data_IF_098789034312
#
_entry.id   IF_098789034312
#
_cell.length_a   1.000
_cell.length_b   1.000
_cell.length_c   1.000
_cell.angle_alpha   90.00
_cell.angle_beta   90.00
_cell.angle_gamma   90.00
#
_symmetry.space_group_name_H-M   'P 1'
#
loop_
_entity.id
_entity.type
_entity.pdbx_description
1 polymer ?
#
# COMPACT_ATOMS: atom_id res chain seq x y z
N UNK A 1 7.05 4.14 10.49
CA UNK A 1 6.16 2.96 11.20
C UNK A 1 5.59 2.45 9.87
N UNK A 2 4.58 1.04 9.61
CA UNK A 2 4.95 0.91 8.37
C UNK A 2 3.32 -0.05 7.64
N UNK A 3 3.17 -0.52 8.84
CA UNK A 3 1.45 -0.54 8.52
C UNK A 3 0.94 -0.56 9.84
N UNK A 4 -0.28 0.24 9.65
CA UNK A 4 -1.17 1.26 10.40
C UNK A 4 -2.94 0.53 10.36
N UNK A 5 -2.81 -0.42 11.66
CA UNK A 5 -4.23 -1.12 11.06
C UNK A 5 -5.71 -0.20 11.66
N UNK A 6 -6.47 0.19 10.63
CA UNK A 6 -7.65 1.25 10.53
C UNK A 6 -8.44 0.47 11.82
N UNK A 7 -8.56 -0.65 12.02
CA UNK A 7 -9.29 -1.45 13.09
C UNK A 7 -8.64 -2.12 13.31
N UNK A 8 -8.01 -1.86 14.82
CA UNK A 8 -6.89 -3.01 15.72
C UNK A 8 -7.85 -3.92 16.35
N UNK A 9 -9.32 -4.04 16.54
CA UNK A 9 -10.26 -5.64 16.55
C UNK A 9 -10.34 -6.61 15.28
N UNK A 10 -9.95 -5.70 14.65
CA UNK A 10 -10.01 -6.51 13.35
C UNK A 10 -8.78 -6.45 12.45
N UNK A 11 -7.84 -6.95 12.87
CA UNK A 11 -6.46 -7.01 12.25
C UNK A 11 -6.10 -7.52 10.72
N UNK A 12 -6.45 -6.90 9.74
CA UNK A 12 -5.70 -7.57 8.33
C UNK A 12 -4.16 -8.29 8.56
N UNK A 13 -4.29 -8.93 8.55
CA UNK A 13 -2.52 -9.45 8.21
C UNK A 13 -2.39 -10.18 6.87
N UNK A 14 -2.80 -9.96 5.79
CA UNK A 14 -2.71 -10.11 4.81
C UNK A 14 -2.09 -9.24 3.93
N UNK A 15 -2.04 -8.04 4.55
CA UNK A 15 -1.20 -6.74 3.78
C UNK A 15 -0.52 -6.56 4.34
N UNK A 16 0.97 -6.81 3.56
CA UNK A 16 2.40 -7.11 4.29
C UNK A 16 3.33 -6.19 3.55
N UNK A 17 4.35 -5.77 3.84
CA UNK A 17 5.81 -5.34 3.13
C UNK A 17 6.85 -6.59 2.84
N UNK A 18 7.36 -6.85 1.84
CA UNK A 18 7.94 -7.72 1.44
C UNK A 18 9.26 -7.75 1.92
N UNK A 19 9.85 -8.44 2.86
CA UNK A 19 10.84 -8.45 3.91
C UNK A 19 11.78 -8.26 2.88
N UNK A 20 12.32 -8.85 1.41
CA UNK A 20 13.47 -8.63 0.74
C UNK A 20 13.83 -7.74 -0.01
N UNK A 21 12.20 -7.09 -0.71
CA UNK A 21 12.13 -5.34 -1.22
C UNK A 21 11.29 -4.62 -1.08
N UNK A 22 11.70 -3.75 0.50
CA UNK A 22 10.91 -2.61 0.79
C UNK A 22 10.09 -1.63 0.19
N UNK A 23 10.02 -1.80 -1.07
CA UNK A 23 9.16 -0.58 -2.15
C UNK A 23 8.11 -1.83 -2.36
N UNK A 24 8.09 -2.94 -2.55
CA UNK A 24 6.68 -4.01 -2.38
C UNK A 24 6.11 -4.23 -1.49
N UNK A 25 4.86 -4.11 -1.91
CA UNK A 25 3.42 -4.37 -0.76
C UNK A 25 3.06 -5.45 -1.85
N UNK A 26 2.72 -6.78 -0.31
CA UNK A 26 2.19 -8.33 -0.62
C UNK A 26 1.05 -8.40 -0.15
N UNK A 27 0.37 -8.74 -0.85
CA UNK A 27 -1.23 -9.12 -0.75
C UNK A 27 -1.28 -10.63 -0.73
N UNK A 28 -1.65 -11.29 0.47
CA UNK A 28 -1.65 -12.90 0.78
C UNK A 28 -3.16 -13.27 0.12
N UNK A 29 -2.88 -14.50 -0.25
CA UNK A 29 -4.30 -15.08 -0.39
C UNK A 29 -5.14 -15.20 0.75
N UNK A 30 -6.67 -14.51 0.51
CA UNK A 30 -7.89 -14.21 1.49
C UNK A 30 -9.05 -14.77 0.51
N UNK A 31 -9.92 -15.55 1.32
CA UNK A 31 -11.26 -16.03 1.02
C UNK A 31 -12.39 -15.01 1.06
N UNK A 32 -13.33 -14.14 0.19
CA UNK A 32 -14.15 -13.06 0.57
C UNK A 32 -15.43 -14.08 0.94
N UNK A 33 -16.42 -13.18 1.80
CA UNK A 33 -17.61 -14.09 2.54
C UNK A 33 -17.93 -14.58 1.62
N UNK A 34 -18.37 -14.09 0.09
CA UNK A 34 -18.97 -14.22 -1.18
C UNK A 34 -18.64 -15.51 -1.68
N UNK A 35 -17.39 -16.42 -0.85
CA UNK A 35 -16.57 -17.37 -1.57
C UNK A 35 -15.40 -16.95 -2.82
N UNK A 36 -15.45 -15.72 -3.06
CA UNK A 36 -14.42 -15.07 -4.56
C UNK A 36 -12.93 -15.51 -3.87
N UNK A 37 -11.74 -15.99 -4.16
CA UNK A 37 -10.79 -15.31 -3.71
C UNK A 37 -9.82 -14.89 -4.27
N UNK A 38 -9.27 -13.99 -3.21
CA UNK A 38 -7.56 -12.87 -3.79
C UNK A 38 -6.59 -13.89 -3.91
N UNK A 39 -6.26 -13.99 -5.23
CA UNK A 39 -4.82 -14.71 -5.61
C UNK A 39 -3.67 -13.84 -4.18
N UNK A 40 -2.94 -13.94 -4.29
CA UNK A 40 -1.66 -13.44 -3.70
C UNK A 40 -0.92 -12.65 -5.05
N UNK A 41 -0.73 -11.44 -4.26
CA UNK A 41 -0.35 -10.55 -5.49
C UNK A 41 0.86 -9.65 -4.85
N UNK A 42 1.94 -9.45 -5.44
CA UNK A 42 3.32 -8.12 -5.59
C UNK A 42 2.82 -7.16 -6.17
N UNK A 43 2.94 -5.80 -4.61
CA UNK A 43 2.73 -4.38 -5.78
C UNK A 43 4.18 -3.37 -5.74
N UNK A 44 4.75 -3.03 -6.87
CA UNK A 44 6.14 -2.66 -6.32
C UNK A 44 5.78 -0.89 -6.39
N UNK A 45 5.59 -0.29 -5.31
CA UNK A 45 5.07 1.44 -5.09
C UNK A 45 6.28 2.07 -5.84
N UNK A 46 7.82 1.98 -6.36
CA UNK A 46 8.36 2.74 -6.81
C UNK A 46 8.08 3.76 -7.64
N UNK A 47 6.91 3.14 -8.39
CA UNK A 47 6.11 4.33 -9.88
C UNK A 47 5.31 5.17 -9.06
N UNK A 48 4.85 4.76 -8.09
CA UNK A 48 3.60 5.47 -7.34
C UNK A 48 4.20 6.98 -6.44
N UNK A 49 6.00 6.81 -6.36
CA UNK A 49 6.60 7.80 -5.59
C UNK A 49 5.90 9.54 -6.03
N UNK A 50 5.81 9.80 -5.11
CA UNK A 50 5.04 11.18 -4.42
C UNK A 50 3.37 11.54 -5.00
N UNK A 51 2.66 10.28 -4.97
CA UNK A 51 1.33 10.11 -5.28
C UNK A 51 0.47 9.41 -3.94
N UNK A 52 -0.85 9.53 -3.88
CA UNK A 52 -1.93 8.73 -3.07
C UNK A 52 -1.73 7.52 -4.12
N UNK A 53 -1.85 6.34 -2.79
CA UNK A 53 -1.94 5.14 -3.22
C UNK A 53 -2.96 4.62 -2.85
N UNK A 54 -4.44 3.52 -2.93
CA UNK A 54 -5.13 3.27 -2.65
C UNK A 54 -5.38 1.59 -3.42
N UNK A 55 -5.44 0.45 -3.02
CA UNK A 55 -5.88 -0.75 -2.61
C UNK A 55 -7.19 -0.95 -2.73
N UNK A 56 -7.77 -1.74 -3.28
CA UNK A 56 -9.15 -2.38 -3.33
C UNK A 56 -8.92 -3.88 -3.48
N UNK A 57 -10.15 -4.55 -3.35
CA UNK A 57 -10.41 -5.67 -3.44
C UNK A 57 -12.17 -5.88 -4.48
N UNK A 58 -12.41 -6.29 -5.15
CA UNK A 58 -13.06 -6.43 -6.24
C UNK A 58 -14.45 -7.99 -5.64
N UNK A 59 -15.44 -7.73 -5.66
CA UNK A 59 -16.39 -8.78 -5.32
C UNK A 59 -16.28 -10.10 -6.01
N UNK A 60 -15.30 -10.09 -7.23
CA UNK A 60 -14.58 -11.52 -7.72
C UNK A 60 -13.65 -11.49 -7.25
N UNK A 61 -12.73 -11.24 -6.23
CA UNK A 61 -11.14 -11.06 -5.58
C UNK A 61 -10.45 -10.65 -6.39
N UNK A 62 -10.89 -10.06 -7.37
CA UNK A 62 -9.46 -9.12 -8.24
C UNK A 62 -9.15 -7.71 -7.25
N UNK A 63 -7.43 -7.34 -7.41
CA UNK A 63 -7.50 -6.38 -7.00
C UNK A 63 -7.09 -5.03 -7.85
N UNK A 64 -7.50 -4.18 -7.39
CA UNK A 64 -7.24 -3.03 -8.02
C UNK A 64 -6.51 -1.54 -7.87
N UNK A 65 -6.03 -1.46 -8.09
CA UNK A 65 -5.55 0.33 -7.65
C UNK A 65 -6.13 1.91 -8.27
N UNK A 66 -7.40 1.74 -9.01
CA UNK A 66 -7.85 3.25 -9.70
C UNK A 66 -8.50 3.97 -8.63
N UNK A 67 -8.25 4.86 -8.33
CA UNK A 67 -7.82 6.03 -7.59
C UNK A 67 -9.67 6.92 -7.82
N UNK A 68 -10.21 6.02 -9.28
CA UNK A 68 -11.89 6.06 -9.85
C UNK A 68 -12.40 5.39 -9.62
N UNK A 69 -13.76 5.63 -9.67
CA UNK A 69 -14.85 4.59 -10.38
C UNK A 69 -15.11 4.51 -8.96
N UNK A 70 -16.57 2.94 -8.90
CA UNK A 70 -17.16 2.75 -7.62
C UNK A 70 -16.42 0.91 -7.01
N UNK A 71 -15.77 0.91 -6.30
CA UNK A 71 -14.99 -0.49 -6.07
C UNK A 71 -15.25 -0.82 -4.63
N UNK A 72 -15.52 -2.30 -4.59
CA UNK A 72 -16.21 -3.23 -3.68
C UNK A 72 -15.72 -3.17 -2.34
N UNK A 73 -14.45 -3.06 -1.68
CA UNK A 73 -13.94 -2.99 -0.76
C UNK A 73 -12.56 -2.08 -0.85
N UNK A 74 -12.02 -1.33 0.20
CA UNK A 74 -11.02 -0.34 0.26
C UNK A 74 -9.90 -1.31 1.08
N UNK A 75 -8.62 -2.01 0.82
CA UNK A 75 -7.94 -2.66 1.70
C UNK A 75 -6.75 -1.76 2.18
N UNK A 76 -6.32 -1.08 1.41
CA UNK A 76 -5.08 -0.45 1.77
C UNK A 76 -5.38 1.19 1.66
N UNK A 77 -4.81 2.09 1.96
CA UNK A 77 -4.38 3.46 1.29
C UNK A 77 -3.01 4.15 2.06
N UNK A 78 -1.97 4.79 1.41
CA UNK A 78 -0.83 5.47 1.71
C UNK A 78 -0.81 6.61 1.09
N UNK A 79 -0.09 7.34 1.39
CA UNK A 79 0.55 8.69 0.65
C UNK A 79 2.05 7.87 0.54
N UNK A 80 2.63 7.80 -0.89
CA UNK A 80 4.12 7.40 -0.92
C UNK A 80 4.62 8.56 -1.21
N UNK A 81 5.59 8.58 -0.46
CA UNK A 81 6.98 9.71 -0.39
C UNK A 81 7.47 10.23 -1.64
N UNK A 82 7.77 11.31 -2.09
CA UNK A 82 8.77 11.75 -3.39
C UNK A 82 9.69 11.23 -3.59
N UNK A 83 10.35 10.86 -5.05
CA UNK A 83 11.77 10.59 -5.57
C UNK A 83 13.08 11.31 -4.29
N UNK A 84 13.55 10.29 -3.51
CA UNK A 84 14.39 11.28 -3.02
C UNK A 84 15.96 10.82 -3.23
N UNK A 85 16.96 11.59 -2.84
CA UNK A 85 18.37 11.78 -4.24
C UNK A 85 18.97 11.55 -2.94
N UNK A 86 20.34 11.00 -2.59
CA UNK A 86 21.75 10.84 -1.99
C UNK A 86 22.65 11.97 -2.67
N UNK A 87 23.78 12.61 -2.11
CA UNK A 87 24.75 13.19 -2.88
C UNK A 87 25.98 12.09 -2.34
N UNK A 88 26.34 11.77 -3.57
CA UNK A 88 27.34 11.36 -3.70
C UNK A 88 29.24 11.81 -4.29
N UNK A 89 29.82 11.73 -3.51
CA UNK A 89 31.24 12.09 -4.22
C UNK A 89 31.41 10.78 -5.19
N UNK A 90 32.06 11.40 -5.99
CA UNK A 90 32.01 10.86 -7.17
C UNK A 90 33.76 9.87 -7.32
N UNK A 91 34.45 10.73 -6.51
CA UNK A 91 36.07 10.72 -5.83
C UNK A 91 36.81 11.70 -7.26
N UNK A 92 36.39 12.14 -7.80
CA UNK A 92 36.56 13.12 -9.22
C UNK A 92 36.87 14.29 -8.62
N UNK A 93 37.79 15.41 -9.05
CA UNK A 93 37.88 16.94 -8.45
C UNK A 93 37.82 17.35 -10.32
N UNK A 94 37.23 18.86 -10.30
CA UNK A 94 36.87 19.80 -11.12
C UNK A 94 38.51 20.30 -11.16
N UNK A 95 38.55 21.40 -12.21
CA UNK A 95 39.32 21.99 -12.63
C UNK A 95 39.97 23.01 -12.10
N UNK A 96 39.21 23.01 -10.48
CA UNK A 96 39.69 24.02 -9.27
C UNK A 96 39.96 23.31 -8.44
N UNK A 97 39.71 21.82 -8.19
CA UNK A 97 39.94 21.07 -7.12
C UNK A 97 38.81 21.04 -6.15
N UNK A 98 37.95 21.18 -6.63
CA UNK A 98 36.57 20.48 -5.99
C UNK A 98 35.60 19.80 -6.26
N UNK A 99 35.50 18.93 -4.88
CA UNK A 99 35.58 17.13 -5.47
C UNK A 99 33.64 17.35 -6.37
N UNK A 100 33.93 16.23 -7.39
CA UNK A 100 32.56 16.16 -7.62
C UNK A 100 31.37 15.58 -7.35
N UNK A 101 30.19 15.96 -7.24
CA UNK A 101 29.25 15.24 -6.49
C UNK A 101 28.10 14.86 -7.51
N UNK A 102 27.88 13.42 -7.54
CA UNK A 102 26.68 13.05 -8.45
C UNK A 102 25.63 12.81 -7.31
N UNK A 103 23.94 12.68 -7.52
CA UNK A 103 22.79 12.33 -7.20
C UNK A 103 22.37 11.17 -7.54
N UNK A 104 22.57 10.44 -6.76
CA UNK A 104 21.79 8.71 -6.75
C UNK A 104 20.74 8.50 -5.84
N UNK A 105 19.78 8.20 -6.83
CA UNK A 105 18.38 7.77 -6.23
C UNK A 105 17.97 6.91 -5.38
N UNK A 106 17.25 7.22 -4.13
CA UNK A 106 17.05 6.30 -2.99
C UNK A 106 16.30 6.11 -3.07
N UNK A 107 16.70 4.42 -2.92
CA UNK A 107 14.88 3.30 -2.80
C UNK A 107 14.26 3.61 -2.23
N UNK A 108 12.79 3.31 -2.64
CA UNK A 108 11.81 3.37 -1.79
C UNK A 108 11.57 1.98 -0.66
N UNK A 109 11.33 2.93 0.42
CA UNK A 109 11.45 2.14 1.48
C UNK A 109 9.58 2.03 2.45
N UNK A 110 9.10 1.37 1.98
CA UNK A 110 7.81 1.62 2.89
C UNK A 110 7.33 1.51 4.15
N UNK A 111 8.57 0.46 4.88
CA UNK A 111 8.36 0.65 6.53
C UNK A 111 8.70 1.97 7.05
N UNK A 112 9.47 3.02 6.61
CA UNK A 112 8.95 3.89 6.89
C UNK A 112 7.73 5.37 6.24
N UNK A 113 7.28 4.33 5.85
CA UNK A 113 5.21 4.94 5.53
C UNK A 113 4.46 4.55 6.02
N UNK A 114 3.50 5.39 6.38
CA UNK A 114 2.31 4.73 6.99
C UNK A 114 1.17 4.60 6.10
N UNK A 115 1.30 2.97 5.90
CA UNK A 115 0.00 2.60 5.08
C UNK A 115 -1.03 1.98 5.86
N UNK A 116 -2.05 2.63 6.04
CA UNK A 116 -4.02 2.39 6.51
C UNK A 116 -3.70 0.86 5.78
N UNK A 117 -4.04 -0.14 6.66
CA UNK A 117 -4.87 -1.55 6.39
C UNK A 117 -6.08 -1.20 6.62
N UNK A 118 -6.99 -1.72 5.88
CA UNK A 118 -8.35 -1.82 6.26
C UNK A 118 -8.81 -3.61 6.59
N UNK A 119 -9.77 -3.48 7.58
CA UNK A 119 -10.05 -5.51 7.86
C UNK A 119 -10.53 -5.62 6.47
N UNK A 120 -10.78 -6.98 6.32
CA UNK A 120 -11.87 -7.43 5.47
C UNK A 120 -13.07 -7.54 5.23
N UNK A 121 -13.81 -7.62 4.31
CA UNK A 121 -14.87 -7.99 4.53
C UNK A 121 -15.67 -8.73 4.96
N UNK A 122 -16.70 -8.69 5.61
CA UNK A 122 -17.06 -9.79 6.45
C UNK A 122 -18.76 -10.29 6.06
N UNK A 123 -18.89 -11.07 6.18
CA UNK A 123 -20.87 -11.61 5.61
C UNK A 123 -21.41 -11.00 6.27
N UNK A 124 -21.83 -9.77 5.82
CA UNK A 124 -23.10 -8.53 6.16
C UNK A 124 -24.21 -9.50 6.65
N UNK A 125 -23.70 -9.92 7.97
CA UNK A 125 -25.47 -10.67 8.69
C UNK A 125 -26.07 -9.04 8.53
N UNK A 126 -27.02 -9.27 8.09
CA UNK A 126 -28.44 -8.39 7.91
C UNK A 126 -28.81 -8.21 9.70
N UNK A 127 -27.93 -6.38 9.87
CA UNK A 127 -28.64 -5.93 10.97
C UNK A 127 -29.59 -4.92 10.94
N UNK A 128 -30.88 -5.60 11.42
CA UNK A 128 -31.99 -4.91 11.99
C UNK A 128 -32.80 -3.98 11.77
N UNK A 129 -33.95 -4.78 11.25
CA UNK A 129 -35.15 -3.63 10.65
C UNK A 129 -35.24 -2.23 11.48
N UNK A 130 -35.73 -1.45 10.87
CA UNK A 130 -36.56 -0.25 11.64
C UNK A 130 -38.04 -0.66 11.07
N UNK A 131 -38.15 -1.59 12.67
CA UNK A 131 -39.68 -1.51 13.01
C UNK A 131 -39.83 0.05 13.13
N UNK A 132 -40.33 0.94 12.46
CA UNK A 132 -41.22 1.79 12.99
C UNK A 132 -42.64 1.45 13.42
N UNK A 133 -42.78 1.48 14.59
CA UNK A 133 -43.60 1.58 15.81
C UNK A 133 -44.46 2.69 15.25
N UNK A 134 -45.52 2.60 14.33
CA UNK A 134 -46.42 3.91 14.44
C UNK A 134 -48.06 3.26 15.09
#
# INVERSE_FOLDING_TARGET
MAIVQQDPARVNNKVVIDPNNPAVLQILQHQLPNGAVCQPQSIDLTDYQGQPFRLYVEEDGRLNIALDGVHYWLLAEAVIPEREFDSQETGEVDEHGSPIVTHVERPLDLRNVDIVVYPWPEETGEEDGDAEVS
#
